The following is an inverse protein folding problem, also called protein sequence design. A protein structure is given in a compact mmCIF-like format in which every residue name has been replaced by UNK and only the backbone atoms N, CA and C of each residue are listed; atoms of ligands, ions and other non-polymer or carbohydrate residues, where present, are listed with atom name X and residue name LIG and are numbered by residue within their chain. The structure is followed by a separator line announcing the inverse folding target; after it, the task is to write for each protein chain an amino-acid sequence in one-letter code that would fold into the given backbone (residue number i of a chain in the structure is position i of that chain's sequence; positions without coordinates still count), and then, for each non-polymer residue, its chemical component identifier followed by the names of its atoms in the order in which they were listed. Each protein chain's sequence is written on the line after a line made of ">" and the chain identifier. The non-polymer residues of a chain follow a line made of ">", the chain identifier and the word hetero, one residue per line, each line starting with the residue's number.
data_IF_023557041756
#
_entry.id   IF_023557041756
#
_cell.length_a   1.000
_cell.length_b   1.000
_cell.length_c   1.000
_cell.angle_alpha   90.00
_cell.angle_beta   90.00
_cell.angle_gamma   90.00
#
_symmetry.space_group_name_H-M   'P 1'
#
loop_
_entity.id
_entity.type
_entity.pdbx_description
1 polymer ?
#
# COMPACT_ATOMS: atom_id res chain seq x y z
N UNK A 1 -19.92 -11.32 -11.41
CA UNK A 1 -19.23 -9.78 -10.33
C UNK A 1 -19.86 -9.71 -8.99
N UNK A 2 -19.25 -10.52 -8.04
CA UNK A 2 -19.65 -9.77 -7.00
C UNK A 2 -19.92 -8.51 -6.30
N UNK A 3 -20.41 -8.07 -5.63
CA UNK A 3 -20.53 -6.50 -5.50
C UNK A 3 -19.29 -6.06 -4.22
N UNK A 4 -18.07 -5.40 -4.39
CA UNK A 4 -17.12 -4.70 -3.67
C UNK A 4 -17.06 -5.03 -2.12
N UNK A 5 -16.39 -5.22 -1.30
CA UNK A 5 -16.45 -5.41 -0.06
C UNK A 5 -17.22 -4.64 0.57
N UNK A 6 -16.29 -3.11 0.05
CA UNK A 6 -16.96 -1.41 0.14
C UNK A 6 -18.36 -1.37 0.17
N UNK A 7 -18.86 -2.32 -0.98
CA UNK A 7 -20.34 -1.95 -0.98
C UNK A 7 -21.31 -2.83 -0.58
N UNK A 8 -20.60 -4.07 -0.07
CA UNK A 8 -20.94 -5.18 0.85
C UNK A 8 -21.16 -4.26 2.57
N UNK A 9 -20.12 -3.59 2.62
CA UNK A 9 -19.96 -2.81 3.89
C UNK A 9 -20.83 -1.43 3.69
N UNK A 10 -21.22 -1.32 2.93
CA UNK A 10 -22.13 0.28 2.38
C UNK A 10 -21.17 1.22 3.21
N UNK A 11 -19.33 1.14 2.51
CA UNK A 11 -18.53 1.94 3.11
C UNK A 11 -18.15 2.73 1.23
N UNK A 12 -18.27 4.11 1.31
CA UNK A 12 -17.96 4.83 0.78
C UNK A 12 -16.93 5.95 0.80
N UNK A 13 -15.48 5.74 0.96
CA UNK A 13 -14.38 6.65 1.23
C UNK A 13 -14.23 7.71 0.20
N UNK A 14 -14.18 8.92 0.54
CA UNK A 14 -13.67 10.08 -1.03
C UNK A 14 -12.00 10.36 -0.67
N UNK A 15 -11.86 10.44 -2.07
CA UNK A 15 -10.64 11.28 -1.92
C UNK A 15 -10.78 12.51 -1.13
N UNK A 16 -9.47 12.87 -0.80
CA UNK A 16 -9.21 13.92 0.41
C UNK A 16 -9.51 15.42 -0.61
N UNK A 17 -9.38 15.10 -1.66
CA UNK A 17 -9.59 16.30 -2.46
C UNK A 17 -10.62 16.59 -3.00
N UNK A 18 -11.57 15.88 -2.61
CA UNK A 18 -12.90 15.78 -2.95
C UNK A 18 -14.09 16.69 -2.06
N UNK A 19 -13.44 17.47 -1.15
CA UNK A 19 -13.69 18.12 -0.35
C UNK A 19 -15.38 18.00 0.57
N UNK A 20 -15.82 17.00 0.45
CA UNK A 20 -16.76 15.98 0.50
C UNK A 20 -16.88 15.87 2.06
N UNK A 21 -17.55 16.16 3.27
CA UNK A 21 -17.30 15.72 4.36
C UNK A 21 -17.94 14.09 4.41
N UNK A 22 -16.84 13.08 4.99
CA UNK A 22 -17.29 11.82 4.32
C UNK A 22 -17.35 11.21 5.95
N UNK A 23 -18.10 10.76 6.38
CA UNK A 23 -18.60 9.94 7.71
C UNK A 23 -18.05 8.79 7.33
N UNK A 24 -17.48 7.90 6.32
CA UNK A 24 -17.49 6.66 6.09
C UNK A 24 -15.69 5.97 5.55
N UNK A 25 -15.18 7.07 5.45
CA UNK A 25 -13.97 7.09 5.13
C UNK A 25 -13.23 8.41 4.36
N UNK A 26 -11.72 8.65 4.82
CA UNK A 26 -11.37 10.04 3.76
C UNK A 26 -9.96 9.40 3.60
N UNK A 27 -9.36 9.25 1.85
CA UNK A 27 -8.49 8.50 1.37
C UNK A 27 -7.11 9.73 0.77
N UNK A 28 -6.28 9.77 1.67
CA UNK A 28 -5.05 10.56 1.51
C UNK A 28 -3.97 9.76 0.46
N UNK A 29 -4.08 8.62 0.33
CA UNK A 29 -3.05 7.71 -0.54
C UNK A 29 -3.20 8.93 -1.90
N UNK A 30 -1.76 8.68 -2.85
CA UNK A 30 -1.58 9.64 -3.68
C UNK A 30 -0.42 8.98 -4.54
N UNK A 31 -1.02 8.52 -5.84
CA UNK A 31 0.08 7.81 -6.68
C UNK A 31 1.21 8.32 -7.25
N UNK A 32 2.59 6.94 -7.11
CA UNK A 32 3.67 7.76 -6.40
C UNK A 32 4.61 8.35 -5.33
N UNK A 33 3.59 8.40 -4.30
CA UNK A 33 4.07 8.60 -2.77
C UNK A 33 5.19 8.09 -2.48
N UNK A 34 6.56 7.94 -1.76
CA UNK A 34 7.37 7.19 -1.28
C UNK A 34 6.67 7.83 0.47
N UNK A 35 7.45 7.06 1.19
CA UNK A 35 7.73 6.92 2.65
C UNK A 35 7.62 8.65 3.13
N UNK A 36 8.54 9.50 2.53
CA UNK A 36 9.09 10.43 2.55
C UNK A 36 7.86 11.61 2.66
N UNK A 37 8.68 12.87 2.25
CA UNK A 37 7.78 13.96 2.15
C UNK A 37 8.16 14.24 0.52
N UNK A 38 8.37 13.24 -0.49
CA UNK A 38 8.50 13.05 -2.10
C UNK A 38 7.47 12.19 -2.75
N UNK A 39 7.23 12.88 -3.96
CA UNK A 39 6.80 11.90 -4.78
C UNK A 39 7.31 11.74 -6.03
N UNK A 40 7.82 10.35 -6.48
CA UNK A 40 8.79 9.74 -7.21
C UNK A 40 8.05 9.95 -9.18
N UNK A 41 6.47 10.50 -9.01
CA UNK A 41 6.49 10.61 -9.97
C UNK A 41 6.67 12.39 -10.48
N UNK A 42 6.08 13.57 -9.86
CA UNK A 42 6.24 14.44 -9.81
C UNK A 42 7.09 15.06 -8.86
N UNK A 43 8.09 14.86 -8.41
CA UNK A 43 8.90 15.61 -7.17
C UNK A 43 8.59 17.35 -6.71
N UNK A 44 8.21 17.26 -5.81
CA UNK A 44 7.84 18.83 -5.63
C UNK A 44 6.21 19.03 -5.80
N UNK A 45 5.40 18.79 -6.83
CA UNK A 45 4.34 18.62 -7.01
C UNK A 45 3.12 17.70 -6.23
N UNK A 46 3.69 16.62 -6.75
CA UNK A 46 2.62 15.73 -5.84
C UNK A 46 2.96 15.21 -4.29
N UNK A 47 2.14 15.29 -3.48
CA UNK A 47 2.25 14.75 -1.85
C UNK A 47 3.21 12.98 -2.02
N UNK A 48 4.51 13.20 -1.07
CA UNK A 48 4.64 11.86 -0.12
C UNK A 48 3.99 11.37 1.14
N UNK A 49 3.98 10.53 1.58
CA UNK A 49 3.35 10.49 2.73
C UNK A 49 3.68 11.29 4.01
N UNK A 50 4.62 12.02 4.32
CA UNK A 50 4.96 13.60 5.26
C UNK A 50 3.64 14.40 4.63
N UNK A 51 3.63 14.41 3.29
CA UNK A 51 2.78 15.50 3.57
C UNK A 51 1.49 15.03 3.25
N UNK A 52 0.74 13.69 2.86
CA UNK A 52 -0.54 13.07 3.38
C UNK A 52 -0.49 13.33 4.68
N UNK A 53 -0.07 12.95 5.37
CA UNK A 53 0.00 13.32 6.93
C UNK A 53 -0.30 14.37 7.82
N UNK A 54 0.32 15.65 6.70
CA UNK A 54 0.43 16.99 7.55
C UNK A 54 -1.37 17.91 6.87
N UNK A 55 -1.59 16.94 5.43
CA UNK A 55 -3.00 17.05 5.23
C UNK A 55 -3.95 16.69 5.73
N UNK A 56 -3.69 15.80 6.86
CA UNK A 56 -4.96 15.16 7.63
C UNK A 56 -4.97 16.00 8.99
N UNK A 57 -3.40 16.48 9.23
CA UNK A 57 -3.19 16.74 10.77
C UNK A 57 -3.32 18.65 10.84
N UNK A 58 -2.99 18.66 9.67
CA UNK A 58 -2.94 20.63 10.17
C UNK A 58 -4.47 21.18 9.98
N UNK A 59 -5.94 20.45 8.85
CA UNK A 59 -7.01 20.93 9.65
C UNK A 59 -7.82 20.85 10.85
N UNK A 60 -7.15 19.94 11.31
CA UNK A 60 -7.58 19.46 12.59
C UNK A 60 -7.30 20.14 13.84
N UNK A 61 -5.73 20.13 13.61
CA UNK A 61 -5.63 21.42 14.62
C UNK A 61 -5.59 22.65 14.53
N UNK A 62 -5.73 23.34 13.26
CA UNK A 62 -6.36 24.61 13.04
C UNK A 62 -7.61 24.63 13.41
N UNK A 63 -8.88 23.32 13.74
CA UNK A 63 -10.11 23.63 14.20
C UNK A 63 -9.79 22.97 16.31
N UNK A 64 -8.89 22.78 16.46
CA UNK A 64 -8.71 22.65 18.12
C UNK A 64 -9.08 21.07 18.60
N UNK A 65 -9.18 20.14 17.13
CA UNK A 65 -9.56 18.75 17.23
C UNK A 65 -8.37 18.05 17.04
N UNK A 66 -8.05 16.63 17.70
CA UNK A 66 -7.55 15.36 17.70
C UNK A 66 -8.20 14.50 16.70
N UNK A 67 -7.09 13.38 16.30
CA UNK A 67 -7.64 12.62 14.87
C UNK A 67 -8.71 11.83 16.53
N UNK A 68 -10.12 11.08 15.31
CA UNK A 68 -10.87 10.36 15.62
C UNK A 68 -10.26 9.06 16.58
N UNK A 69 -10.35 8.79 17.98
CA UNK A 69 -9.57 7.39 18.48
C UNK A 69 -10.21 5.75 17.88
N UNK A 70 -11.62 6.30 17.49
CA UNK A 70 -11.67 5.02 17.14
C UNK A 70 -12.26 4.77 15.46
N UNK A 71 -11.14 5.51 14.77
CA UNK A 71 -11.44 5.51 13.33
C UNK A 71 -10.47 4.32 13.41
N UNK A 72 -10.30 3.82 12.10
CA UNK A 72 -9.07 3.07 12.11
C UNK A 72 -7.78 3.66 10.72
N UNK A 73 -6.79 3.37 11.11
CA UNK A 73 -5.95 4.60 9.97
C UNK A 73 -4.49 3.39 9.61
N UNK A 74 -4.83 3.37 8.22
CA UNK A 74 -4.43 2.52 7.42
C UNK A 74 -3.26 2.78 6.47
N UNK A 75 -2.02 2.37 6.80
CA UNK A 75 -1.29 2.32 6.00
C UNK A 75 -0.23 1.49 4.94
N UNK A 76 -0.33 2.20 3.69
CA UNK A 76 0.03 0.88 2.57
C UNK A 76 0.86 1.78 1.75
N UNK A 77 2.44 2.41 2.12
CA UNK A 77 3.20 2.74 1.16
C UNK A 77 4.64 2.42 1.37
N UNK A 78 5.72 2.32 0.41
CA UNK A 78 6.94 1.93 0.61
C UNK A 78 7.87 1.54 -0.80
N UNK A 79 6.52 0.66 -2.00
CA UNK A 79 6.87 0.39 -3.19
C UNK A 79 7.59 1.57 -4.16
N UNK A 80 7.01 2.56 -3.75
CA UNK A 80 7.83 3.59 -4.63
C UNK A 80 9.24 3.76 -4.37
N UNK A 81 9.72 3.99 -2.91
CA UNK A 81 10.95 4.25 -2.17
C UNK A 81 11.93 3.39 -2.87
N UNK A 82 11.82 1.85 -3.54
CA UNK A 82 11.99 1.14 -4.07
C UNK A 82 12.24 1.28 -5.17
N UNK A 83 11.23 1.48 -5.90
CA UNK A 83 11.29 1.39 -7.30
C UNK A 83 11.64 2.77 -8.17
N UNK A 84 10.80 3.81 -7.96
CA UNK A 84 11.14 4.78 -8.60
C UNK A 84 12.19 5.53 -8.00
N UNK A 85 12.13 5.62 -6.20
CA UNK A 85 13.44 6.13 -5.58
C UNK A 85 14.44 5.57 -5.75
N UNK A 86 14.62 4.11 -5.89
CA UNK A 86 15.74 3.83 -5.75
C UNK A 86 16.45 3.37 -4.40
N UNK A 87 15.92 3.59 -3.62
CA UNK A 87 16.13 3.39 -2.36
C UNK A 87 16.71 1.81 -2.06
N UNK A 88 18.02 1.31 -1.67
CA UNK A 88 18.50 0.31 -1.25
C UNK A 88 18.36 0.17 0.67
N UNK A 89 18.64 0.65 1.15
CA UNK A 89 18.51 0.55 2.72
C UNK A 89 16.80 0.34 3.21
N UNK A 90 16.31 -1.29 3.51
CA UNK A 90 14.96 -1.41 3.85
C UNK A 90 14.97 -0.36 5.21
N UNK A 91 15.51 0.46 6.14
CA UNK A 91 15.50 0.60 7.20
C UNK A 91 14.71 2.11 6.83
N UNK A 92 14.75 2.48 6.19
CA UNK A 92 14.22 4.15 5.89
C UNK A 92 12.93 4.31 5.54
N UNK A 93 12.40 3.82 5.05
CA UNK A 93 11.00 3.32 4.59
C UNK A 93 10.11 2.68 5.71
N UNK A 94 10.88 1.65 6.78
CA UNK A 94 10.46 1.26 7.96
C UNK A 94 9.92 2.57 8.82
N UNK A 95 11.48 3.43 9.06
CA UNK A 95 11.37 3.88 10.07
C UNK A 95 10.37 5.24 9.73
N UNK A 96 10.05 6.04 8.76
CA UNK A 96 9.43 6.81 8.06
C UNK A 96 8.02 6.42 8.17
N UNK A 97 7.50 5.19 7.99
CA UNK A 97 6.31 4.28 8.48
C UNK A 97 5.98 4.43 10.10
N UNK A 98 7.11 4.02 10.44
CA UNK A 98 6.95 4.17 12.15
C UNK A 98 7.04 5.78 12.59
N UNK A 99 7.39 6.33 12.53
CA UNK A 99 7.07 8.05 12.38
C UNK A 99 5.87 8.50 11.94
N UNK A 100 5.41 7.53 11.18
CA UNK A 100 4.31 8.52 10.56
C UNK A 100 3.08 7.67 11.74
N UNK A 101 2.86 6.68 12.41
CA UNK A 101 2.20 6.08 13.08
C UNK A 101 2.55 6.61 14.37
N UNK A 102 3.56 6.87 15.27
CA UNK A 102 4.05 7.85 16.11
C UNK A 102 2.82 9.02 15.67
N UNK A 103 3.45 10.03 15.23
CA UNK A 103 2.71 10.90 14.96
C UNK A 103 1.51 11.23 14.88
N UNK A 104 0.60 10.36 14.11
CA UNK A 104 -0.80 10.10 14.36
C UNK A 104 -1.30 9.36 15.85
N UNK A 105 -0.67 9.15 16.46
CA UNK A 105 -0.77 8.57 17.42
C UNK A 105 -0.53 9.39 18.64
N UNK A 106 0.32 10.35 18.89
CA UNK A 106 0.43 11.57 19.47
C UNK A 106 -0.26 12.03 18.94
N UNK A 107 -1.45 12.39 17.94
CA UNK A 107 -2.25 13.25 17.51
C UNK A 107 -3.86 12.81 17.74
N UNK A 108 -3.42 11.77 18.29
CA UNK A 108 -4.89 10.95 19.02
C UNK A 108 -5.59 9.85 18.26
N UNK A 109 -4.99 9.12 17.21
CA UNK A 109 -5.10 8.16 16.61
C UNK A 109 -4.50 6.72 17.37
N UNK A 110 -5.57 5.82 17.57
CA UNK A 110 -5.16 4.56 17.94
C UNK A 110 -5.31 3.31 17.17
N UNK A 111 -6.18 3.31 16.25
CA UNK A 111 -6.15 1.93 15.88
C UNK A 111 -5.45 1.72 14.27
N UNK A 112 -4.73 1.46 14.05
CA UNK A 112 -3.62 1.21 13.28
C UNK A 112 -3.55 -0.14 12.46
N UNK A 113 -3.84 -0.08 10.48
CA UNK A 113 -3.58 -1.09 9.95
C UNK A 113 -2.20 -0.90 9.54
N UNK A 114 -1.54 -1.71 9.21
CA UNK A 114 -0.07 -1.59 8.41
C UNK A 114 -0.03 -3.16 7.45
N UNK A 115 0.47 -2.45 6.25
CA UNK A 115 0.24 -3.51 5.19
C UNK A 115 2.20 -3.38 4.32
N UNK A 116 2.41 -4.71 4.46
CA UNK A 116 3.68 -4.70 3.78
C UNK A 116 3.68 -4.67 2.43
N UNK A 117 4.86 -5.12 1.41
CA UNK A 117 4.77 -4.99 0.31
C UNK A 117 5.07 -6.19 -0.38
N UNK A 118 4.22 -6.59 -1.16
CA UNK A 118 4.42 -7.43 -2.26
C UNK A 118 5.79 -8.11 -2.62
N UNK A 119 6.23 -9.14 -3.16
CA UNK A 119 7.64 -9.54 -3.60
C UNK A 119 8.01 -8.52 -4.75
N UNK A 120 8.65 -7.05 -4.95
CA UNK A 120 8.82 -6.16 -5.92
C UNK A 120 9.29 -6.56 -7.33
N UNK A 121 10.31 -7.56 -7.23
CA UNK A 121 10.73 -8.49 -8.16
C UNK A 121 9.73 -9.36 -8.75
N UNK A 122 8.49 -9.48 -8.40
CA UNK A 122 7.97 -10.24 -9.38
C UNK A 122 6.91 -9.56 -10.27
N UNK A 123 6.87 -8.53 -10.16
CA UNK A 123 5.73 -7.18 -10.42
C UNK A 123 6.32 -7.04 -11.77
N UNK A 124 5.70 -7.63 -13.12
CA UNK A 124 5.88 -6.73 -14.29
C UNK A 124 7.10 -6.17 -15.16
N UNK A 125 7.03 -4.72 -14.06
CA UNK A 125 7.95 -3.97 -14.37
C UNK A 125 9.44 -3.90 -14.11
N UNK A 126 9.69 -5.22 -13.06
CA UNK A 126 11.09 -5.52 -12.74
C UNK A 126 12.06 -6.33 -14.02
N UNK A 127 11.02 -7.30 -15.08
CA UNK A 127 11.16 -7.53 -16.25
C UNK A 127 11.55 -6.71 -17.30
N UNK A 128 10.83 -5.64 -17.36
CA UNK A 128 10.98 -4.13 -17.92
C UNK A 128 10.23 -3.14 -17.77
N UNK A 129 11.68 -2.58 -17.54
CA UNK A 129 11.40 -0.95 -16.61
C UNK A 129 11.20 -0.13 -17.75
N UNK A 130 10.38 0.89 -18.36
CA UNK A 130 10.01 1.98 -18.88
C UNK A 130 10.44 2.83 -18.02
N UNK A 131 10.48 2.74 -16.72
CA UNK A 131 10.25 4.30 -15.43
C UNK A 131 11.54 4.94 -15.00
N UNK A 132 12.82 4.08 -16.08
CA UNK A 132 13.94 5.31 -15.53
C UNK A 132 14.21 6.26 -16.90
N UNK A 133 14.57 7.39 -16.35
CA UNK A 133 14.48 8.32 -17.18
C UNK A 133 15.78 8.05 -17.43
N UNK A 134 16.85 7.80 -17.19
CA UNK A 134 18.22 7.81 -17.83
C UNK A 134 18.90 6.34 -18.87
N UNK A 135 17.86 5.49 -17.93
CA UNK A 135 18.50 4.27 -19.13
C UNK A 135 17.26 3.27 -18.77
N UNK A 136 16.03 3.27 -20.05
CA UNK A 136 14.84 2.16 -19.99
C UNK A 136 15.58 1.13 -20.17
N UNK A 137 16.83 0.67 -20.70
CA UNK A 137 17.10 -0.72 -21.00
C UNK A 137 17.71 -1.73 -19.66
N UNK A 138 18.08 -0.77 -18.51
CA UNK A 138 18.38 -1.67 -16.91
C UNK A 138 16.87 -1.59 -16.25
N UNK A 139 16.68 -2.75 -16.52
CA UNK A 139 16.24 -3.96 -15.89
C UNK A 139 16.27 -3.56 -14.45
N UNK A 140 15.16 -3.72 -13.61
CA UNK A 140 15.49 -3.70 -11.95
C UNK A 140 16.07 -5.12 -12.01
N UNK A 141 16.92 -5.27 -11.15
CA UNK A 141 17.41 -6.40 -10.68
C UNK A 141 16.36 -7.28 -9.39
N UNK A 142 15.55 -8.19 -10.16
CA UNK A 142 14.55 -8.44 -9.50
C UNK A 142 14.77 -9.36 -8.48
N UNK A 143 15.88 -10.20 -8.30
CA UNK A 143 16.75 -10.56 -6.75
C UNK A 143 16.60 -9.57 -5.84
N UNK A 144 17.40 -8.38 -6.06
CA UNK A 144 17.87 -7.27 -5.51
C UNK A 144 16.33 -6.89 -4.90
N UNK A 145 15.27 -6.64 -5.63
CA UNK A 145 14.01 -6.39 -5.35
C UNK A 145 12.79 -6.79 -4.50
N UNK A 146 13.61 -8.57 -4.29
CA UNK A 146 12.51 -9.33 -3.62
C UNK A 146 13.72 -9.47 -2.15
N UNK A 147 14.87 -8.95 -2.34
CA UNK A 147 15.58 -8.78 -1.03
C UNK A 147 15.14 -7.79 -0.17
N UNK A 148 14.96 -6.48 -1.02
CA UNK A 148 14.63 -5.28 -0.93
C UNK A 148 13.07 -5.25 0.10
N UNK A 149 12.06 -6.38 -0.58
CA UNK A 149 10.75 -6.90 0.09
C UNK A 149 10.86 -7.34 1.23
N UNK A 150 12.09 -8.17 0.90
CA UNK A 150 11.46 -9.43 2.25
C UNK A 150 12.21 -8.65 3.44
N UNK A 151 13.36 -7.63 3.49
CA UNK A 151 13.96 -6.58 4.14
C UNK A 151 12.97 -5.84 4.82
N UNK A 152 12.42 -5.27 4.43
CA UNK A 152 11.29 -3.76 4.73
C UNK A 152 9.97 -4.95 5.92
N UNK A 153 9.90 -6.11 5.15
CA UNK A 153 8.48 -6.63 5.54
C UNK A 153 9.12 -7.30 6.55
N UNK A 154 10.44 -7.52 7.32
CA UNK A 154 11.10 -8.22 8.45
C UNK A 154 10.68 -7.16 9.12
N UNK A 155 11.36 -6.03 8.91
CA UNK A 155 11.72 -4.50 9.65
C UNK A 155 10.27 -3.95 10.19
N UNK A 156 9.09 -3.83 9.19
CA UNK A 156 8.24 -4.14 9.16
C UNK A 156 7.63 -4.74 10.50
N UNK A 157 7.39 -6.22 10.31
CA UNK A 157 6.94 -6.55 11.69
C UNK A 157 7.88 -6.31 13.14
N UNK A 158 8.93 -6.40 12.70
CA UNK A 158 9.99 -5.67 14.19
C UNK A 158 9.26 -4.24 14.60
N UNK A 159 8.93 -3.43 13.95
CA UNK A 159 8.24 -2.59 14.03
C UNK A 159 6.94 -2.22 14.50
N UNK A 160 6.66 -2.77 13.98
CA UNK A 160 4.93 -3.15 14.54
C UNK A 160 4.78 -3.50 16.03
N UNK A 161 5.92 -4.84 16.29
CA UNK A 161 5.40 -5.65 17.20
C UNK A 161 6.19 -4.58 18.59
N UNK A 162 6.92 -3.54 18.38
CA UNK A 162 8.07 -2.23 18.85
C UNK A 162 6.85 -1.07 19.56
N UNK A 163 6.10 -0.60 18.38
CA UNK A 163 5.07 0.05 18.17
C UNK A 163 4.23 -0.45 19.24
N UNK A 164 3.39 -1.45 19.17
CA UNK A 164 2.59 -1.87 19.96
C UNK A 164 3.55 -1.98 21.74
N UNK A 165 4.61 -2.17 22.02
CA UNK A 165 5.00 -2.46 22.98
C UNK A 165 5.46 -0.63 23.67
N UNK A 166 5.57 0.15 22.57
CA UNK A 166 6.14 1.51 23.09
C UNK A 166 4.44 2.44 23.28
N UNK A 167 3.33 2.16 22.70
CA UNK A 167 1.90 3.00 22.30
C UNK A 167 1.13 2.65 22.82
N UNK A 168 1.03 2.97 24.43
CA UNK A 168 0.06 2.65 25.30
C UNK A 168 -1.25 2.98 25.09
N UNK A 169 -2.01 1.70 24.90
CA UNK A 169 -3.67 1.73 24.58
C UNK A 169 -3.68 1.78 23.20
N UNK A 170 -3.05 1.65 22.06
CA UNK A 170 -2.82 1.78 20.37
C UNK A 170 -3.08 0.01 20.55
N UNK A 171 -3.42 -0.01 19.04
CA UNK A 171 -3.60 -1.09 18.46
C UNK A 171 -2.97 -1.04 16.68
N UNK A 172 -1.65 -1.67 16.77
CA UNK A 172 -1.14 -1.76 15.62
C UNK A 172 -1.40 -3.00 15.22
N UNK A 173 -1.79 -3.21 14.25
CA UNK A 173 -2.18 -4.64 13.34
C UNK A 173 -1.73 -4.49 12.42
N UNK A 174 -0.74 -5.38 11.69
CA UNK A 174 0.38 -6.02 10.47
C UNK A 174 -0.42 -6.99 9.41
N UNK A 175 -0.94 -6.65 8.28
CA UNK A 175 -1.48 -7.56 7.20
C UNK A 175 -0.01 -7.85 5.74
N UNK A 176 -0.24 -9.12 5.97
CA UNK A 176 1.14 -10.14 5.04
C UNK A 176 0.59 -10.00 3.81
N UNK A 177 0.97 -8.58 2.75
CA UNK A 177 0.68 -8.63 1.67
C UNK A 177 1.50 -9.95 1.02
N UNK A 178 3.12 -9.96 1.50
CA UNK A 178 4.17 -10.35 1.18
C UNK A 178 3.60 -12.15 0.87
N UNK A 179 3.27 -12.83 1.81
CA UNK A 179 2.62 -14.02 1.91
C UNK A 179 1.68 -13.87 0.93
N UNK A 180 0.67 -13.54 0.95
CA UNK A 180 -0.71 -13.23 -0.32
C UNK A 180 -0.05 -13.64 -1.60
N UNK A 181 0.94 -12.82 -1.57
CA UNK A 181 1.58 -12.43 -3.09
C UNK A 181 1.90 -13.89 -3.46
N UNK A 182 2.82 -14.19 -2.81
CA UNK A 182 3.36 -15.79 -3.01
C UNK A 182 3.01 -16.98 -2.63
N UNK A 183 1.25 -16.58 -2.06
CA UNK A 183 0.90 -17.95 -2.22
C UNK A 183 0.06 -17.74 -3.06
N UNK A 184 -0.49 -16.43 -3.66
CA UNK A 184 -1.43 -16.36 -5.36
C UNK A 184 -0.63 -16.58 -6.89
N UNK A 185 0.58 -16.38 -6.10
CA UNK A 185 1.95 -16.77 -7.46
C UNK A 185 1.89 -18.41 -7.70
N UNK A 186 1.93 -18.90 -6.00
CA UNK A 186 2.78 -21.03 -6.33
C UNK A 186 1.03 -21.56 -6.73
N UNK A 187 0.03 -20.83 -6.10
CA UNK A 187 -1.15 -21.58 -6.01
C UNK A 187 -2.27 -20.37 -7.01
N UNK A 188 -2.21 -20.55 -8.22
CA UNK A 188 -3.22 -19.09 -8.87
C UNK A 188 -4.44 -19.44 -9.16
N UNK A 189 -4.74 -20.86 -9.09
CA UNK A 189 -5.82 -21.71 -9.21
C UNK A 189 -6.79 -21.32 -7.79
N UNK A 190 -6.87 -21.10 -6.58
CA UNK A 190 -7.01 -21.42 -5.57
C UNK A 190 -7.72 -19.71 -4.94
N UNK A 191 -7.10 -18.54 -5.96
CA UNK A 191 -7.01 -17.65 -6.35
C UNK A 191 -8.60 -16.89 -7.41
N UNK A 192 -8.33 -18.02 -7.97
CA UNK A 192 -9.20 -17.74 -9.28
C UNK A 192 -8.86 -17.27 -10.47
N UNK A 193 -7.08 -17.25 -10.40
CA UNK A 193 -6.45 -16.79 -11.16
C UNK A 193 -5.82 -17.56 -12.27
N UNK A 194 -5.31 -17.20 -13.34
CA UNK A 194 -4.88 -18.34 -14.47
C UNK A 194 -3.51 -17.23 -15.22
N UNK A 195 -3.46 -15.80 -15.04
CA UNK A 195 -2.07 -15.33 -15.28
C UNK A 195 -1.59 -14.76 -13.78
N UNK A 196 -0.32 -14.93 -13.66
CA UNK A 196 0.27 -14.30 -12.24
C UNK A 196 1.86 -13.46 -12.59
N UNK A 197 2.25 -13.34 -14.30
CA UNK A 197 2.81 -12.65 -14.43
C UNK A 197 3.26 -12.15 -15.21
N UNK A 198 1.90 -12.19 -16.04
CA UNK A 198 2.28 -11.04 -16.49
C UNK A 198 0.64 -9.88 -16.77
N UNK A 199 1.13 -8.59 -17.12
CA UNK A 199 0.08 -7.50 -17.52
C UNK A 199 -1.29 -7.74 -17.70
N UNK A 200 -2.43 -7.45 -17.41
CA UNK A 200 -3.95 -8.01 -18.64
C UNK A 200 -4.02 -6.39 -19.30
N UNK A 201 -3.37 -5.31 -19.12
CA UNK A 201 -3.27 -4.52 -20.22
C UNK A 201 -1.50 -4.50 -20.93
N UNK A 202 -1.75 -4.58 -22.35
CA UNK A 202 -0.23 -4.78 -23.13
C UNK A 202 -0.38 -3.25 -23.43
N UNK A 203 0.55 -2.40 -23.00
CA UNK A 203 1.15 -0.82 -23.50
C UNK A 203 1.32 -0.69 -24.75
N UNK A 204 2.14 -1.78 -24.93
CA UNK A 204 2.90 -2.02 -26.54
C UNK A 204 1.77 -2.56 -27.61
N UNK A 205 0.84 -3.53 -27.35
CA UNK A 205 -0.53 -3.30 -28.24
C UNK A 205 -1.66 -3.12 -28.09
N UNK A 206 -1.61 -1.97 -27.20
CA UNK A 206 -2.79 -1.03 -26.79
C UNK A 206 -4.33 -2.14 -26.21
N UNK A 207 -3.75 -3.04 -26.07
CA UNK A 207 -5.27 -3.58 -25.77
C UNK A 207 -5.31 -4.26 -23.98
N UNK A 208 -6.05 -4.66 -24.24
CA UNK A 208 -6.36 -5.59 -22.60
C UNK A 208 -6.81 -6.95 -22.84
N UNK A 209 -6.60 -8.24 -22.51
CA UNK A 209 -6.76 -9.08 -21.85
C UNK A 209 -8.33 -9.66 -22.24
N UNK A 210 -8.87 -10.67 -22.92
CA UNK A 210 -9.91 -11.21 -22.43
C UNK A 210 -11.04 -11.38 -20.99
N UNK A 211 -10.00 -11.78 -20.22
CA UNK A 211 -10.77 -11.86 -18.80
C UNK A 211 -9.27 -11.55 -18.14
N UNK A 212 -9.74 -10.49 -17.90
CA UNK A 212 -8.71 -9.32 -16.85
C UNK A 212 -8.74 -10.07 -15.68
N UNK A 213 -10.20 -9.80 -15.36
CA UNK A 213 -10.11 -10.88 -13.55
C UNK A 213 -9.58 -11.71 -13.20
N UNK A 214 -9.30 -12.39 -14.21
CA UNK A 214 -8.14 -13.88 -13.65
C UNK A 214 -6.72 -13.64 -14.17
N UNK A 215 -6.19 -12.13 -13.93
CA UNK A 215 -4.43 -11.63 -13.98
C UNK A 215 -4.97 -11.47 -12.51
N UNK A 216 -3.23 -11.61 -12.01
CA UNK A 216 -2.57 -10.75 -10.86
C UNK A 216 -2.89 -9.39 -11.14
N UNK A 217 -2.34 -9.07 -12.31
CA UNK A 217 -1.50 -7.88 -12.35
C UNK A 217 -2.41 -6.91 -13.46
N UNK A 218 -2.91 -5.53 -13.19
CA UNK A 218 -3.28 -4.90 -14.14
C UNK A 218 -2.65 -4.42 -15.25
N UNK A 219 -1.30 -3.88 -14.46
CA UNK A 219 -0.84 -2.99 -15.36
C UNK A 219 0.77 -3.18 -14.60
N UNK A 220 1.86 -2.86 -15.11
CA UNK A 220 3.10 -3.40 -15.22
C UNK A 220 3.67 -3.07 -13.54
N UNK A 221 2.48 -2.41 -12.61
CA UNK A 221 2.35 -1.95 -11.17
C UNK A 221 1.54 -2.30 -10.33
N UNK A 222 0.87 -2.44 -10.81
CA UNK A 222 -0.23 -2.36 -10.01
C UNK A 222 -1.45 -4.00 -10.21
N UNK A 223 -1.97 -4.60 -8.90
CA UNK A 223 -2.52 -5.68 -9.23
C UNK A 223 -4.23 -5.17 -9.76
N UNK A 224 -4.87 -6.50 -10.41
CA UNK A 224 -5.89 -6.03 -10.59
C UNK A 224 -7.28 -5.83 -9.78
N UNK A 225 -8.17 -5.44 -9.76
CA UNK A 225 -9.61 -5.37 -9.05
C UNK A 225 -9.96 -6.59 -8.72
N UNK A 226 -9.42 -8.10 -9.17
CA UNK A 226 -9.71 -8.72 -8.05
C UNK A 226 -8.74 -9.36 -7.44
N UNK A 227 -8.01 -8.80 -7.27
CA UNK A 227 -6.14 -9.36 -6.64
C UNK A 227 -6.47 -7.63 -5.50
N UNK A 228 -7.03 -6.92 -5.69
CA UNK A 228 -7.77 -5.75 -4.61
C UNK A 228 -8.91 -6.40 -3.67
N UNK A 229 -9.55 -7.19 -4.43
CA UNK A 229 -10.90 -7.41 -3.49
C UNK A 229 -10.06 -8.65 -2.97
N UNK A 230 -9.15 -9.57 -3.26
CA UNK A 230 -8.74 -10.85 -2.27
C UNK A 230 -8.39 -10.33 -1.11
N UNK A 231 -7.27 -9.19 -1.19
CA UNK A 231 -6.23 -8.35 -0.16
C UNK A 231 -7.51 -7.82 1.14
N UNK A 232 -8.65 -6.96 0.03
CA UNK A 232 -9.28 -6.71 1.38
C UNK A 232 -10.17 -7.47 1.96
N UNK A 233 -10.86 -8.84 1.20
CA UNK A 233 -11.19 -10.13 2.26
C UNK A 233 -10.16 -10.77 3.49
N UNK A 234 -9.31 -10.86 2.89
CA UNK A 234 -8.51 -11.20 3.72
C UNK A 234 -8.04 -10.45 5.21
N UNK A 235 -7.87 -8.86 4.89
CA UNK A 235 -7.52 -8.04 5.59
C UNK A 235 -8.95 -7.76 6.69
N UNK A 236 -10.49 -7.92 5.75
CA UNK A 236 -11.75 -8.01 6.57
C UNK A 236 -11.38 -9.14 7.72
N UNK A 237 -11.19 -10.53 7.52
CA UNK A 237 -11.48 -11.63 7.99
C UNK A 237 -10.13 -11.73 9.10
N UNK A 238 -8.79 -10.91 9.10
CA UNK A 238 -8.09 -10.68 9.83
C UNK A 238 -8.04 -9.50 10.79
N UNK A 239 -9.07 -8.56 10.45
CA UNK A 239 -9.14 -7.42 11.20
C UNK A 239 -10.44 -7.97 12.29
N UNK A 240 -11.45 -8.62 11.39
CA UNK A 240 -12.14 -9.77 12.76
C UNK A 240 -12.17 -10.62 13.58
N UNK A 241 -10.51 -11.01 13.80
CA UNK A 241 -10.16 -11.80 14.71
C UNK A 241 -8.95 -10.78 15.93
N UNK A 242 -8.40 -9.54 15.34
CA UNK A 242 -7.35 -8.60 16.05
C UNK A 242 -8.81 -7.51 16.56
N UNK A 243 -9.68 -7.32 16.71
CA UNK A 243 -10.89 -6.54 17.20
C UNK A 243 -11.98 -7.96 17.98
N UNK A 244 -11.58 -8.85 18.25
CA UNK A 244 -12.25 -9.94 19.16
C UNK A 244 -12.05 -9.37 20.99
#
# INVERSE_FOLDING_TARGET
>A
MGRLLGDKLSLNPVNFSEQSPSNEGINFAFFGANTSGLNTTEPGLFPGLENQLQAFIAPLLASGQTANPNALYTLWVGANDYLAGRQTDGTIPVNNLTEAVTSLYQFGARDFLMLNLPPLGELPVARFNPLDPVDPVNSFDAEELNRLSAEHNQGLREAVDQLNQNLPGANVSLFDVGGLFEDAIANPEQFGLTNVTDSSISFILGTIADNPEQYLFWDILHPTTTTHQIIASDVYEQLLIDYQ
#
